data_IF_413289796904
#
_entry.id   IF_413289796904
#
_cell.length_a   1.000
_cell.length_b   1.000
_cell.length_c   1.000
_cell.angle_alpha   90.00
_cell.angle_beta   90.00
_cell.angle_gamma   90.00
#
_symmetry.space_group_name_H-M   'P 1'
#
loop_
_entity.id
_entity.type
_entity.pdbx_description
1 polymer ?
#
# COMPACT_ATOMS: atom_id res chain seq x y z
N UNK A 1 6.50 7.07 23.66
CA UNK A 1 4.87 6.78 24.25
C UNK A 1 4.80 5.31 25.20
N UNK A 2 4.04 5.68 25.84
CA UNK A 2 3.39 4.14 26.92
C UNK A 2 3.32 3.08 26.19
N UNK A 3 4.17 2.43 27.69
CA UNK A 3 4.13 0.57 27.13
C UNK A 3 2.94 0.07 26.27
N UNK A 4 1.79 0.00 26.89
CA UNK A 4 0.34 -0.22 26.39
C UNK A 4 0.14 -0.09 24.86
N UNK A 5 0.90 1.01 24.47
CA UNK A 5 0.26 1.80 23.03
C UNK A 5 1.23 1.13 22.10
N UNK A 6 2.19 0.54 22.20
CA UNK A 6 3.61 0.16 21.45
C UNK A 6 3.30 -1.08 20.67
N UNK A 7 2.09 -2.06 21.44
CA UNK A 7 1.40 -3.19 20.98
C UNK A 7 0.21 -2.64 19.37
N UNK A 8 0.19 -1.95 19.10
CA UNK A 8 -1.11 -1.36 18.14
C UNK A 8 -0.83 -0.45 17.35
N UNK A 9 0.85 -0.19 17.34
CA UNK A 9 1.13 0.74 15.88
C UNK A 9 1.72 -0.24 15.69
N UNK A 10 1.09 -0.35 14.29
CA UNK A 10 2.22 -1.12 13.07
C UNK A 10 3.69 -0.29 13.24
N UNK A 11 4.73 -1.14 12.94
CA UNK A 11 5.89 -0.53 12.87
C UNK A 11 6.99 -1.44 11.87
N UNK A 12 7.31 -1.25 10.97
CA UNK A 12 8.71 -1.87 9.71
C UNK A 12 9.12 -2.89 10.29
N UNK A 13 9.88 -2.30 11.47
CA UNK A 13 11.20 -2.81 12.25
C UNK A 13 10.41 -4.10 13.04
N UNK A 14 9.01 -4.28 12.92
CA UNK A 14 8.80 -5.40 13.45
C UNK A 14 8.37 -6.77 12.48
N UNK A 15 8.61 -6.42 11.31
CA UNK A 15 7.88 -6.79 9.70
C UNK A 15 7.03 -6.96 9.33
N UNK A 16 6.00 -5.95 10.38
CA UNK A 16 4.78 -5.56 9.64
C UNK A 16 4.44 -5.13 7.92
N UNK A 17 3.63 -5.33 7.50
CA UNK A 17 3.62 -4.66 5.94
C UNK A 17 2.90 -3.14 6.21
N UNK A 18 2.67 -2.69 7.27
CA UNK A 18 1.94 -1.45 7.85
C UNK A 18 0.97 -0.71 7.14
N UNK A 19 0.16 -1.73 6.21
CA UNK A 19 -1.01 -1.74 5.89
C UNK A 19 -1.58 -0.51 6.17
N UNK A 20 -2.69 -0.30 7.48
CA UNK A 20 -2.63 0.69 8.09
C UNK A 20 -2.38 1.74 7.96
N UNK A 21 -1.04 2.26 7.84
CA UNK A 21 -0.68 3.52 8.21
C UNK A 21 -0.41 3.84 6.57
N UNK A 22 -0.38 2.76 5.74
CA UNK A 22 0.09 3.19 4.80
C UNK A 22 -0.98 3.78 3.68
N UNK A 23 -2.40 2.99 4.31
CA UNK A 23 -3.66 3.40 3.66
C UNK A 23 -4.03 4.55 4.22
N UNK A 24 -3.96 5.25 5.40
CA UNK A 24 -3.89 6.45 6.35
C UNK A 24 -2.96 7.64 5.27
N UNK A 25 -1.81 7.37 5.32
CA UNK A 25 -1.04 8.45 4.39
C UNK A 25 -1.50 8.41 3.29
N UNK A 26 -1.53 7.34 2.19
CA UNK A 26 -2.47 6.91 0.90
C UNK A 26 -3.56 8.26 0.93
N UNK A 27 -4.95 7.94 1.44
CA UNK A 27 -5.90 9.06 1.91
C UNK A 27 -5.45 10.54 2.30
N UNK A 28 -4.48 10.40 3.03
CA UNK A 28 -3.94 11.91 3.39
C UNK A 28 -3.54 12.74 2.48
N UNK A 29 -2.20 12.05 1.50
CA UNK A 29 -1.75 12.57 0.60
C UNK A 29 -2.27 12.63 -0.53
N UNK A 30 -2.60 11.72 -1.33
CA UNK A 30 -3.21 11.43 -2.83
C UNK A 30 -4.32 12.03 -3.07
N UNK A 31 -4.46 12.98 -3.94
CA UNK A 31 -5.79 13.45 -4.23
C UNK A 31 -5.88 12.86 -5.61
N UNK A 32 -7.44 12.84 -5.51
CA UNK A 32 -7.94 12.07 -6.80
C UNK A 32 -9.47 12.99 -7.11
N UNK A 33 -9.65 12.50 -8.48
CA UNK A 33 -10.87 13.30 -8.72
C UNK A 33 -12.50 12.48 -8.02
N UNK A 34 -12.31 11.60 -7.53
CA UNK A 34 -12.99 10.39 -7.34
C UNK A 34 -13.80 10.68 -5.70
N UNK A 35 -13.03 11.38 -5.35
CA UNK A 35 -13.30 11.75 -3.30
C UNK A 35 -12.48 10.45 -2.79
N UNK A 36 -12.23 9.61 -3.41
CA UNK A 36 -11.64 8.53 -2.08
C UNK A 36 -10.69 8.76 -1.44
N UNK A 37 -9.20 8.88 -2.08
CA UNK A 37 -8.58 9.93 -1.62
C UNK A 37 -8.59 11.68 -1.07
N UNK A 38 -8.17 11.92 0.07
CA UNK A 38 -8.83 13.18 0.45
C UNK A 38 -7.90 14.43 0.46
N UNK A 39 -6.51 14.24 -0.16
CA UNK A 39 -5.24 15.00 -0.64
C UNK A 39 -5.13 16.09 0.32
N UNK A 40 -5.18 16.02 1.47
CA UNK A 40 -5.12 16.98 2.73
C UNK A 40 -3.81 17.51 2.62
N UNK A 41 -2.53 16.81 2.47
CA UNK A 41 -1.13 17.14 2.91
C UNK A 41 -0.05 16.86 1.56
N UNK A 42 0.29 18.29 1.02
CA UNK A 42 0.50 18.58 0.18
C UNK A 42 2.08 18.47 0.22
N UNK A 43 2.44 18.56 1.25
CA UNK A 43 4.06 18.56 1.64
C UNK A 43 4.84 17.23 1.17
N UNK A 44 3.83 16.30 1.10
CA UNK A 44 4.62 14.43 0.63
C UNK A 44 4.19 14.97 -0.21
N UNK A 45 5.09 14.01 -1.59
CA UNK A 45 4.64 13.32 -2.59
C UNK A 45 4.08 11.78 -3.10
N UNK A 46 2.79 11.61 -3.60
CA UNK A 46 2.63 10.46 -3.73
C UNK A 46 3.80 9.32 -3.86
N UNK A 47 4.74 10.32 -5.10
CA UNK A 47 5.99 8.66 -5.42
C UNK A 47 6.33 8.41 -3.82
N UNK A 48 6.31 9.09 -2.60
CA UNK A 48 7.17 8.61 -1.69
C UNK A 48 6.40 7.52 -0.32
N UNK A 49 4.91 7.51 -1.01
CA UNK A 49 4.17 6.47 -0.71
C UNK A 49 4.45 5.36 -0.91
N UNK A 50 4.01 4.11 0.41
CA UNK A 50 4.55 2.73 -0.38
C UNK A 50 2.98 2.08 -0.21
N UNK A 51 2.56 1.24 -1.19
CA UNK A 51 1.54 0.56 -1.81
C UNK A 51 0.49 0.24 -0.21
N UNK A 52 -0.21 -0.09 -0.17
CA UNK A 52 -0.87 -0.35 1.41
C UNK A 52 -1.28 -1.80 0.78
N UNK A 53 -0.55 -3.30 1.08
CA UNK A 53 -0.52 -4.38 0.89
C UNK A 53 -1.09 -5.26 1.97
N UNK A 54 -2.54 -5.61 1.15
CA UNK A 54 -3.20 -6.46 1.95
C UNK A 54 -3.61 -7.44 1.47
N UNK A 55 -4.71 -8.65 1.93
CA UNK A 55 -4.81 -9.78 1.41
C UNK A 55 -5.01 -10.04 -0.11
N UNK A 56 -5.97 -9.03 -0.31
CA UNK A 56 -6.57 -8.91 -1.95
C UNK A 56 -5.29 -8.43 -2.41
N UNK A 57 -4.75 -7.55 -2.24
CA UNK A 57 -3.95 -6.77 -3.12
C UNK A 57 -2.66 -7.41 -3.37
N UNK A 58 -2.08 -8.36 -1.95
CA UNK A 58 -1.30 -9.38 -2.19
C UNK A 58 -1.11 -10.17 -2.96
N UNK A 59 -2.84 -11.14 -2.84
CA UNK A 59 -3.00 -12.09 -3.60
C UNK A 59 -2.80 -11.96 -5.25
N UNK A 60 -3.32 -10.57 -5.54
CA UNK A 60 -3.57 -10.37 -7.18
C UNK A 60 -1.98 -10.00 -7.52
N UNK A 61 -1.17 -9.12 -6.80
CA UNK A 61 -0.08 -8.72 -6.90
C UNK A 61 0.65 -10.16 -7.28
N UNK A 62 0.49 -11.25 -6.59
CA UNK A 62 1.14 -12.51 -7.01
C UNK A 62 0.55 -13.42 -8.54
N UNK A 63 -0.48 -13.46 -8.47
CA UNK A 63 -1.10 -13.93 -9.69
C UNK A 63 -0.56 -13.12 -11.27
N UNK A 64 -0.58 -12.22 -10.76
CA UNK A 64 -0.24 -10.92 -12.09
C UNK A 64 1.62 -10.97 -11.94
N UNK A 65 2.14 -11.34 -11.07
CA UNK A 65 3.75 -11.79 -11.13
C UNK A 65 4.35 -10.51 -10.90
N UNK A 66 3.70 -10.03 -9.94
CA UNK A 66 4.46 -8.49 -9.60
C UNK A 66 5.45 -8.54 -8.31
N UNK A 67 5.13 -9.26 -7.20
CA UNK A 67 5.59 -10.09 -6.46
C UNK A 67 5.43 -11.52 -6.17
N UNK A 68 6.89 -11.85 -5.77
CA UNK A 68 6.76 -13.69 -5.29
C UNK A 68 7.36 -14.09 -4.28
N UNK A 69 7.65 -13.03 -3.30
CA UNK A 69 8.03 -13.40 -1.77
C UNK A 69 6.78 -14.01 -1.06
N UNK A 70 6.98 -15.30 -0.51
CA UNK A 70 5.70 -15.82 0.15
C UNK A 70 5.56 -15.17 1.47
N UNK A 71 6.28 -14.01 1.85
CA UNK A 71 5.55 -13.64 3.18
C UNK A 71 5.22 -12.27 2.87
N UNK A 72 3.98 -12.13 3.91
CA UNK A 72 3.26 -10.24 3.66
C UNK A 72 3.60 -9.83 4.59
N UNK A 73 5.13 -9.09 4.06
CA UNK A 73 5.92 -7.98 5.38
C UNK A 73 6.27 -7.04 4.77
N UNK A 74 6.79 -6.14 5.06
CA UNK A 74 7.10 -4.56 4.82
C UNK A 74 8.17 -4.32 3.63
N UNK A 75 9.10 -5.66 3.34
CA UNK A 75 9.59 -6.22 2.74
C UNK A 75 8.89 -6.62 0.95
N UNK A 76 7.81 -6.85 1.31
CA UNK A 76 6.54 -7.11 0.11
C UNK A 76 6.03 -6.20 -0.32
N UNK A 77 5.80 -5.27 0.74
CA UNK A 77 4.84 -3.70 0.12
C UNK A 77 6.17 -2.93 -0.13
N UNK A 78 7.01 -2.68 -0.31
CA UNK A 78 8.65 -2.28 -0.51
C UNK A 78 8.33 -2.93 -2.23
N UNK A 79 8.96 -3.92 -2.20
CA UNK A 79 8.92 -4.49 -3.32
C UNK A 79 7.86 -4.47 -4.48
N UNK A 80 6.58 -4.66 -3.98
CA UNK A 80 5.29 -4.28 -4.59
C UNK A 80 5.53 -2.62 -5.02
N UNK A 81 5.69 -1.74 -4.37
CA UNK A 81 5.64 -0.06 -4.93
C UNK A 81 6.91 -0.26 -5.64
N UNK A 82 8.31 -0.89 -5.85
CA UNK A 82 8.67 -0.41 -6.71
C UNK A 82 8.43 -1.11 -8.17
N UNK A 83 7.90 -2.36 -8.30
CA UNK A 83 7.49 -2.50 -9.35
C UNK A 83 6.42 -1.94 -9.56
N UNK A 84 5.66 -1.62 -8.52
CA UNK A 84 4.39 -0.42 -9.34
C UNK A 84 4.84 0.60 -9.79
N UNK A 85 6.09 1.46 -9.12
CA UNK A 85 6.93 2.69 -10.05
C UNK A 85 7.39 1.94 -11.47
N UNK A 86 7.65 1.26 -11.82
CA UNK A 86 7.92 0.64 -13.17
C UNK A 86 6.54 1.51 -13.99
N UNK A 87 5.46 1.27 -13.97
CA UNK A 87 4.25 1.84 -13.85
C UNK A 87 4.01 2.97 -14.28
N UNK A 88 4.12 4.04 -12.96
CA UNK A 88 4.17 5.40 -12.61
C UNK A 88 5.26 5.67 -11.43
N UNK A 89 6.05 6.50 -11.67
CA UNK A 89 7.00 6.58 -10.96
C UNK A 89 6.43 8.22 -10.21
N UNK A 90 5.70 8.90 -10.71
CA UNK A 90 4.87 9.89 -9.93
C UNK A 90 3.51 9.04 -8.54
N UNK A 91 2.83 8.25 -9.20
CA UNK A 91 2.38 8.30 -8.48
C UNK A 91 1.66 6.65 -8.58
N UNK A 92 2.65 5.69 -7.40
CA UNK A 92 2.88 4.18 -7.50
C UNK A 92 1.68 3.51 -7.05
N UNK A 93 1.31 4.36 -5.99
CA UNK A 93 -0.24 3.31 -5.07
C UNK A 93 -1.16 3.96 -5.46
N UNK A 94 -1.83 4.72 -6.65
CA UNK A 94 -2.69 4.80 -7.16
C UNK A 94 -3.16 3.12 -7.88
N UNK A 95 -2.14 2.61 -8.01
CA UNK A 95 -2.91 1.27 -8.43
C UNK A 95 -3.09 -0.44 -7.36
N UNK A 96 -2.96 0.32 -6.06
CA UNK A 96 -4.02 -0.42 -4.98
C UNK A 96 -5.41 -0.33 -4.94
N UNK A 97 -5.90 0.55 -5.49
CA UNK A 97 -7.49 0.87 -5.85
C UNK A 97 -7.64 -0.48 -7.25
N UNK A 98 -6.98 -0.81 -7.79
CA UNK A 98 -7.12 -1.21 -8.83
C UNK A 98 -6.80 -3.26 -8.28
N UNK A 99 -5.64 -3.11 -8.03
CA UNK A 99 -5.34 -4.07 -7.61
C UNK A 99 -6.44 -4.82 -6.55
N UNK A 100 -6.83 -4.23 -5.48
CA UNK A 100 -7.87 -4.39 -4.56
C UNK A 100 -9.41 -4.68 -5.05
N UNK A 101 -10.10 -3.80 -5.84
CA UNK A 101 -11.24 -4.03 -6.60
C UNK A 101 -10.93 -5.40 -7.73
N UNK A 102 -9.84 -5.69 -8.63
CA UNK A 102 -9.54 -7.16 -8.98
C UNK A 102 -9.67 -8.33 -7.95
N UNK A 103 -9.05 -7.97 -7.06
CA UNK A 103 -9.70 -8.95 -5.81
C UNK A 103 -10.55 -9.44 -5.13
N UNK A 104 -11.97 -8.29 -5.30
CA UNK A 104 -13.42 -8.37 -4.89
C UNK A 104 -13.99 -9.51 -5.67
N UNK A 105 -13.41 -9.03 -7.65
CA UNK A 105 -14.13 -9.67 -8.33
C UNK A 105 -13.65 -11.01 -7.91
N UNK A 106 -15.01 -11.76 -7.47
CA UNK A 106 -14.53 -13.61 -7.25
C UNK A 106 -13.46 -14.59 -8.00
N UNK A 107 -13.58 -13.63 -9.88
CA UNK A 107 -13.24 -14.81 -10.32
C UNK A 107 -11.69 -14.66 -10.66
N UNK A 108 -10.75 -14.02 -10.08
CA UNK A 108 -9.54 -13.37 -10.84
C UNK A 108 -8.20 -14.30 -9.77
#
# INVERSE_FOLDING_TARGET
APHRTKKHIATPARKSACKRMNMYLRWMVRSDRKGVDFGIWEKIQAAHLICPCDLHVDRVARKLGLITRKQTDWQTAVDLTEKLREFDPQDPVKYDFALFGLGIEEKF
#
